data_IF_991140399345
#
_entry.id   IF_991140399345
#
_cell.length_a   1.000
_cell.length_b   1.000
_cell.length_c   1.000
_cell.angle_alpha   90.00
_cell.angle_beta   90.00
_cell.angle_gamma   90.00
#
_symmetry.space_group_name_H-M   'P 1'
#
loop_
_entity.id
_entity.type
_entity.pdbx_description
1 polymer ?
#
# COMPACT_ATOMS: atom_id res chain seq x y z
N UNK A 1 -1.47 8.64 15.67
CA UNK A 1 -0.13 8.99 14.34
C UNK A 1 -0.33 7.88 13.57
N UNK A 2 0.00 8.29 12.54
CA UNK A 2 0.15 7.83 10.96
C UNK A 2 1.44 7.86 10.40
N UNK A 3 2.20 6.12 9.99
CA UNK A 3 3.29 6.23 9.38
C UNK A 3 2.64 5.66 7.89
N UNK A 4 3.60 6.76 6.92
CA UNK A 4 3.36 6.65 5.57
C UNK A 4 4.17 6.24 4.60
N UNK A 5 4.44 5.51 3.98
CA UNK A 5 5.77 4.72 3.48
C UNK A 5 5.65 4.95 1.56
N UNK A 6 6.77 4.68 1.05
CA UNK A 6 6.74 4.27 -0.69
C UNK A 6 7.86 3.61 -0.49
N UNK A 7 7.15 2.05 -1.33
CA UNK A 7 8.48 1.58 -1.62
C UNK A 7 8.46 1.33 -3.35
N UNK A 8 9.73 2.45 -3.71
CA UNK A 8 10.03 2.60 -4.83
C UNK A 8 11.12 1.15 -5.12
N UNK A 9 10.38 1.16 -6.83
CA UNK A 9 11.64 0.22 -7.98
C UNK A 9 11.18 -0.80 -7.30
N UNK A 10 11.56 -1.93 -8.35
CA UNK A 10 10.81 -3.67 -8.18
C UNK A 10 11.65 -3.84 -6.60
N UNK A 11 11.56 -4.98 -5.95
CA UNK A 11 12.06 -5.42 -4.34
C UNK A 11 12.93 -6.29 -4.84
N UNK A 12 14.35 -5.40 -4.69
CA UNK A 12 15.64 -5.71 -4.28
C UNK A 12 15.67 -6.66 -3.09
N UNK A 13 15.66 -8.06 -3.58
CA UNK A 13 16.19 -8.93 -2.53
C UNK A 13 14.84 -9.47 -2.36
N UNK A 14 14.94 -10.50 -1.11
CA UNK A 14 13.80 -11.43 -0.74
C UNK A 14 13.10 -10.76 -0.04
N UNK A 15 11.46 -10.60 -0.57
CA UNK A 15 10.41 -9.92 -0.56
C UNK A 15 9.78 -10.25 1.26
N UNK A 16 10.16 -11.17 1.80
CA UNK A 16 10.23 -12.02 3.36
C UNK A 16 11.07 -10.85 3.99
N UNK A 17 12.51 -10.81 3.85
CA UNK A 17 12.98 -9.49 4.60
C UNK A 17 12.59 -8.45 4.91
N UNK A 18 12.42 -7.52 3.26
CA UNK A 18 11.50 -6.73 3.80
C UNK A 18 10.36 -6.06 4.67
N UNK A 19 9.33 -7.63 4.66
CA UNK A 19 8.94 -7.07 5.50
C UNK A 19 8.40 -7.79 7.08
N UNK A 20 10.06 -7.94 7.49
CA UNK A 20 10.40 -7.77 8.87
C UNK A 20 11.13 -6.47 8.85
N UNK A 21 12.21 -5.72 8.21
CA UNK A 21 12.10 -4.66 8.27
C UNK A 21 11.42 -3.48 8.99
N UNK A 22 10.13 -3.70 7.83
CA UNK A 22 9.05 -3.06 7.46
C UNK A 22 8.17 -3.10 9.35
N UNK A 23 8.26 -4.25 9.40
CA UNK A 23 7.00 -4.05 10.75
C UNK A 23 8.57 -3.71 11.83
N UNK A 24 9.78 -3.95 11.91
CA UNK A 24 10.43 -3.31 13.36
C UNK A 24 10.20 -1.81 12.98
N UNK A 25 10.33 -0.95 11.59
CA UNK A 25 10.06 0.31 11.25
C UNK A 25 8.34 1.02 12.07
N UNK A 26 7.15 -0.10 11.48
CA UNK A 26 6.02 0.18 12.41
C UNK A 26 6.01 -0.11 14.18
N UNK A 27 6.77 -0.80 14.26
CA UNK A 27 7.18 -1.32 16.10
C UNK A 27 7.67 0.08 16.41
N UNK A 28 8.83 0.62 16.19
CA UNK A 28 9.17 2.10 16.54
C UNK A 28 8.39 3.49 16.46
N UNK A 29 7.90 3.60 15.53
CA UNK A 29 7.58 4.72 14.92
C UNK A 29 5.88 4.80 15.67
N UNK A 30 4.73 3.91 15.00
CA UNK A 30 3.50 3.64 15.39
C UNK A 30 3.50 3.32 16.98
N UNK A 31 2.58 3.84 17.67
CA UNK A 31 1.61 3.93 18.88
C UNK A 31 0.56 3.00 18.27
N UNK A 32 -0.42 2.91 19.75
CA UNK A 32 -1.14 1.89 19.47
C UNK A 32 -2.58 3.00 19.13
N UNK A 33 -3.65 2.51 18.17
CA UNK A 33 -4.32 3.31 17.06
C UNK A 33 -3.63 3.75 16.37
N UNK A 34 -2.23 3.61 16.42
CA UNK A 34 -1.75 4.10 14.29
C UNK A 34 -2.09 3.17 12.91
N UNK A 35 -1.86 4.04 12.08
CA UNK A 35 -2.50 3.74 11.08
C UNK A 35 -1.41 3.99 10.33
N UNK A 36 -0.86 2.03 9.60
CA UNK A 36 0.55 2.43 8.53
C UNK A 36 -0.03 1.73 7.62
N UNK A 37 0.26 2.81 6.39
CA UNK A 37 -0.14 2.52 4.91
C UNK A 37 1.37 2.62 4.40
N UNK A 38 0.82 1.84 3.48
CA UNK A 38 2.70 1.31 2.33
C UNK A 38 1.84 1.71 1.03
N UNK A 39 2.58 2.43 -0.07
CA UNK A 39 1.97 2.24 -1.11
C UNK A 39 3.38 1.57 -2.20
N UNK A 40 2.97 0.64 -3.13
CA UNK A 40 4.18 -0.79 -4.08
C UNK A 40 3.72 -0.16 -5.28
N UNK A 41 4.37 -0.35 -6.08
CA UNK A 41 3.71 -0.38 -7.60
C UNK A 41 3.22 -2.39 -8.09
N UNK A 42 4.44 -2.84 -7.27
CA UNK A 42 4.90 -4.34 -7.46
C UNK A 42 3.70 -4.98 -6.27
N UNK A 43 2.80 -5.71 -6.78
CA UNK A 43 1.52 -6.71 -5.39
C UNK A 43 2.40 -7.53 -4.28
N UNK A 44 3.57 -8.39 -5.35
CA UNK A 44 4.23 -9.09 -4.41
C UNK A 44 4.81 -9.00 -3.30
N UNK A 45 5.22 -7.68 -2.71
CA UNK A 45 6.05 -7.08 -1.56
C UNK A 45 5.16 -6.47 -0.76
N UNK A 46 4.02 -6.41 -1.06
CA UNK A 46 2.70 -6.04 -0.26
C UNK A 46 1.82 -7.24 0.61
N UNK A 47 1.66 -8.47 -0.57
CA UNK A 47 0.91 -9.55 -0.33
C UNK A 47 2.05 -10.29 0.68
N UNK A 48 3.33 -10.49 0.53
CA UNK A 48 3.83 -10.85 1.90
C UNK A 48 4.02 -10.12 3.15
N UNK A 49 4.11 -8.88 2.90
CA UNK A 49 3.65 -7.56 4.11
C UNK A 49 2.93 -8.25 4.57
N UNK A 50 1.33 -8.19 3.95
CA UNK A 50 0.17 -8.54 4.18
C UNK A 50 -0.32 -9.86 5.75
N UNK A 51 0.68 -10.87 4.25
CA UNK A 51 0.73 -12.22 5.16
C UNK A 51 1.63 -11.91 6.63
N UNK A 52 2.89 -11.56 6.44
CA UNK A 52 3.28 -11.26 7.99
C UNK A 52 2.49 -10.26 9.09
N UNK A 53 1.64 -9.10 8.67
CA UNK A 53 0.98 -8.44 9.23
C UNK A 53 -0.66 -9.19 10.19
N UNK A 54 -0.36 -10.27 8.88
CA UNK A 54 -1.82 -10.77 10.09
C UNK A 54 -1.22 -12.38 10.94
N UNK A 55 -0.13 -12.57 10.84
CA UNK A 55 0.34 -13.49 11.50
C UNK A 55 0.51 -12.92 13.20
N UNK A 56 0.69 -10.96 12.83
CA UNK A 56 0.83 -10.38 13.90
C UNK A 56 -0.32 -10.18 14.85
N UNK A 57 -0.18 -10.33 16.02
CA UNK A 57 -1.58 -9.61 17.19
C UNK A 57 -1.71 -8.16 17.35
N UNK A 58 -0.83 -7.96 16.81
CA UNK A 58 -0.40 -6.27 16.77
C UNK A 58 -0.78 -5.45 15.90
N UNK A 59 -1.61 -6.08 14.60
CA UNK A 59 -2.39 -5.79 13.63
C UNK A 59 -3.60 -6.20 13.21
N UNK A 60 -4.70 -4.77 13.17
CA UNK A 60 -5.71 -5.71 12.39
C UNK A 60 -5.83 -4.67 11.50
N UNK A 61 -6.96 -5.02 10.82
CA UNK A 61 -7.81 -4.22 9.66
C UNK A 61 -6.78 -4.18 8.31
N UNK A 62 -6.02 -5.19 7.98
CA UNK A 62 -4.97 -5.25 7.08
C UNK A 62 -5.61 -5.56 6.02
N UNK A 63 -5.56 -4.66 5.27
CA UNK A 63 -5.89 -4.70 3.51
C UNK A 63 -4.75 -4.54 2.56
N UNK A 64 -4.98 -5.15 1.24
CA UNK A 64 -4.18 -4.40 -0.01
C UNK A 64 -5.22 -4.24 -0.90
N UNK A 65 -5.16 -2.62 -1.27
CA UNK A 65 -6.34 -2.60 -2.35
C UNK A 65 -5.36 -2.26 -4.06
N UNK A 66 -5.88 -2.26 -5.24
CA UNK A 66 -5.63 -1.81 -6.25
C UNK A 66 -5.86 -0.54 -6.36
N UNK A 67 -5.14 0.36 -6.84
CA UNK A 67 -5.83 1.88 -7.68
C UNK A 67 -5.83 1.73 -8.99
N UNK A 68 -7.38 2.28 -8.99
CA UNK A 68 -7.81 2.36 -10.86
C UNK A 68 -7.71 4.08 -11.38
N UNK A 69 -7.05 4.29 -11.87
CA UNK A 69 -7.57 6.01 -12.53
C UNK A 69 -7.65 6.11 -13.43
N UNK A 70 -8.71 6.32 -13.87
CA UNK A 70 -9.07 7.37 -15.55
C UNK A 70 -9.23 9.09 -15.35
N UNK A 71 -8.58 9.21 -16.08
CA UNK A 71 -8.53 10.63 -16.60
C UNK A 71 -10.14 11.07 -17.56
N UNK A 72 -10.64 12.19 -17.53
CA UNK A 72 -11.67 12.42 -18.65
C UNK A 72 -11.20 13.93 -18.64
N UNK A 73 -12.21 14.09 -20.09
CA UNK A 73 -12.09 15.57 -20.88
C UNK A 73 -13.07 15.50 -20.56
N UNK A 74 -13.23 16.84 -20.13
CA UNK A 74 -14.61 17.83 -19.77
C UNK A 74 -14.32 18.69 -20.95
N UNK A 75 -15.51 18.97 -21.98
CA UNK A 75 -15.36 19.69 -23.25
C UNK A 75 -17.05 19.74 -23.45
N UNK A 76 -17.71 20.78 -23.83
CA UNK A 76 -19.16 20.50 -24.49
C UNK A 76 -19.24 19.93 -25.67
N UNK A 77 -19.84 19.02 -24.85
CA UNK A 77 -20.91 18.08 -26.06
C UNK A 77 -18.94 16.98 -26.75
N UNK A 78 -18.28 17.29 -25.83
CA UNK A 78 -17.25 15.78 -25.97
C UNK A 78 -17.00 15.14 -24.38
N UNK A 79 -17.40 15.04 -23.88
CA UNK A 79 -16.99 14.73 -22.48
C UNK A 79 -17.11 12.90 -22.60
N UNK A 80 -15.81 12.79 -22.62
CA UNK A 80 -15.19 11.33 -22.40
C UNK A 80 -14.21 10.76 -21.69
N UNK A 81 -13.66 10.00 -21.56
CA UNK A 81 -12.69 9.57 -20.82
C UNK A 81 -11.15 9.23 -21.79
N UNK A 82 -10.30 10.23 -21.28
CA UNK A 82 -9.09 10.57 -22.22
C UNK A 82 -8.55 8.96 -22.79
N UNK A 83 -8.17 9.43 -24.16
CA UNK A 83 -8.15 8.36 -24.65
C UNK A 83 -6.94 8.24 -25.47
N UNK A 84 -5.52 8.39 -24.48
CA UNK A 84 -4.24 8.33 -24.62
C UNK A 84 -3.66 6.57 -24.89
N UNK A 85 -2.68 6.56 -25.77
CA UNK A 85 -1.87 5.28 -25.79
C UNK A 85 -1.63 4.87 -24.84
N UNK A 86 -0.49 6.03 -23.95
CA UNK A 86 0.19 5.94 -22.78
C UNK A 86 -0.67 5.70 -21.50
N UNK A 87 -1.97 5.78 -21.41
CA UNK A 87 -2.70 5.90 -20.25
C UNK A 87 -2.49 4.89 -18.87
N UNK A 88 -1.81 4.77 -17.96
CA UNK A 88 -1.64 3.71 -17.01
C UNK A 88 -3.02 3.87 -16.12
N UNK A 89 -3.94 3.09 -16.88
CA UNK A 89 -5.44 2.82 -15.48
C UNK A 89 -4.75 2.30 -14.31
N UNK A 90 -4.21 1.34 -14.23
CA UNK A 90 -3.38 0.77 -12.38
C UNK A 90 -2.28 1.41 -12.10
N UNK A 91 -2.40 2.53 -10.95
CA UNK A 91 -1.79 3.40 -10.42
C UNK A 91 -1.03 2.38 -9.31
N UNK A 92 -1.33 1.28 -9.38
CA UNK A 92 -0.21 0.42 -7.60
C UNK A 92 -1.27 0.20 -7.06
N UNK A 93 -0.17 -0.10 -5.96
CA UNK A 93 -1.38 -0.92 -4.55
C UNK A 93 -0.64 -0.23 -3.68
N UNK A 94 -2.20 -0.16 -2.72
CA UNK A 94 -1.90 0.22 -1.34
C UNK A 94 -2.06 -0.93 -0.62
N UNK A 95 -0.99 -1.03 0.84
CA UNK A 95 -1.64 -1.89 1.90
C UNK A 95 -1.96 -0.48 3.53
N UNK A 96 -2.57 -1.28 4.39
CA UNK A 96 -3.36 -0.42 5.10
C UNK A 96 -3.28 -1.47 6.35
N UNK A 97 -3.20 -1.08 7.33
CA UNK A 97 -3.35 -1.35 8.69
C UNK A 97 -3.60 -0.90 10.05
N UNK A 98 -4.13 -1.01 10.70
CA UNK A 98 -4.13 0.07 12.21
C UNK A 98 -3.40 -1.05 13.22
N UNK A 99 -2.25 -0.42 13.90
CA UNK A 99 -1.61 -1.00 15.17
C UNK A 99 -2.58 -1.02 16.42
N UNK A 100 -2.26 -2.34 17.25
CA UNK A 100 -3.30 -1.88 18.60
C UNK A 100 -2.25 -2.67 19.37
N UNK A 101 -2.85 -2.58 20.64
CA UNK A 101 -1.75 -2.53 22.02
C UNK A 101 -1.59 -3.75 22.41
N UNK A 102 -0.55 -5.15 22.43
CA UNK A 102 -0.54 -5.83 22.48
C UNK A 102 -0.85 -6.24 23.88
N UNK A 103 -1.93 -7.03 23.84
CA UNK A 103 -2.77 -7.83 25.27
C UNK A 103 -1.39 -8.33 26.18
#
# INVERSE_FOLDING_TARGET
>A
QSVVGVLAGPPKGDPAAMSGEMMTLADRYLKPDGRFVLYCQYAQPLTSLQAALHRSPSFIHVRVEQLFLREWQVLPGRTHPLMASDMRLLGGFILSAIKVLDG
#
